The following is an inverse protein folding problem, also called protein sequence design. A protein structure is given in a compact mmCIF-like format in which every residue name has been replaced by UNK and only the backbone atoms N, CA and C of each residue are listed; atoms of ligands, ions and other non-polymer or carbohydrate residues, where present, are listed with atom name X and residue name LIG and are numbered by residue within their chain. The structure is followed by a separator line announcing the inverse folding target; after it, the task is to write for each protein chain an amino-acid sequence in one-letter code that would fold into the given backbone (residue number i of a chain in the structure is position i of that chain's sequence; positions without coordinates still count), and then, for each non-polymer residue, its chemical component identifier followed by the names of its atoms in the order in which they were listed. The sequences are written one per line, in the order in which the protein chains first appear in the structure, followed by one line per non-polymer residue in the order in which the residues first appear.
data_IF_843909915691
#
_entry.id   IF_843909915691
#
_cell.length_a   1.000
_cell.length_b   1.000
_cell.length_c   1.000
_cell.angle_alpha   90.00
_cell.angle_beta   90.00
_cell.angle_gamma   90.00
#
_symmetry.space_group_name_H-M   'P 1'
#
loop_
_entity.id
_entity.type
_entity.pdbx_description
1 polymer ?
#
# COMPACT_ATOMS: atom_id res chain seq x y z
N UNK A 1 4.28 25.62 -28.09
CA UNK A 1 3.17 25.52 -27.20
C UNK A 1 2.39 24.27 -27.87
N UNK A 2 2.54 23.25 -26.67
CA UNK A 2 2.86 21.49 -27.05
C UNK A 2 3.54 21.03 -26.04
N UNK A 3 3.77 21.21 -24.51
CA UNK A 3 4.55 20.37 -23.55
C UNK A 3 3.76 20.44 -22.00
N UNK A 4 2.89 20.91 -21.88
CA UNK A 4 1.65 20.82 -20.54
C UNK A 4 0.42 19.65 -20.74
N UNK A 5 0.86 18.52 -21.08
CA UNK A 5 -0.73 17.91 -21.17
C UNK A 5 -0.13 16.17 -21.14
N UNK A 6 1.33 15.64 -20.60
CA UNK A 6 1.58 14.36 -20.57
C UNK A 6 1.77 14.16 -18.92
N UNK A 7 1.20 15.12 -18.08
CA UNK A 7 1.31 14.70 -16.57
C UNK A 7 0.03 14.56 -16.00
N UNK A 8 -0.94 14.08 -16.92
CA UNK A 8 -2.61 13.67 -16.54
C UNK A 8 -2.03 12.15 -15.86
N UNK A 9 -2.02 12.53 -14.34
CA UNK A 9 -2.17 11.54 -13.34
C UNK A 9 -1.99 10.30 -13.40
N UNK A 10 -0.78 9.79 -13.25
CA UNK A 10 -0.04 8.16 -12.89
C UNK A 10 0.08 8.16 -11.64
N UNK A 11 -1.96 7.18 -11.44
CA UNK A 11 -2.39 7.18 -10.08
C UNK A 11 -1.29 6.25 -9.03
N UNK A 12 -0.94 6.73 -8.06
CA UNK A 12 0.43 6.50 -7.12
C UNK A 12 -0.18 5.92 -6.32
N UNK A 13 0.50 4.14 -5.96
CA UNK A 13 0.03 3.08 -5.05
C UNK A 13 1.27 3.34 -3.90
N UNK A 14 0.73 2.62 -3.05
CA UNK A 14 1.19 2.11 -1.78
C UNK A 14 1.20 1.16 -1.15
N UNK A 15 1.89 0.40 -0.60
CA UNK A 15 2.00 -0.96 0.47
C UNK A 15 1.97 -1.08 2.04
N UNK A 16 1.62 -0.27 2.78
CA UNK A 16 2.33 -0.12 4.30
C UNK A 16 1.95 -1.70 4.85
N UNK A 17 2.85 -1.44 5.60
CA UNK A 17 2.64 -3.20 6.38
C UNK A 17 2.55 -2.65 8.13
N UNK A 18 2.00 -3.70 8.85
CA UNK A 18 1.83 -3.45 10.03
C UNK A 18 1.03 -2.14 10.33
N UNK A 19 0.11 -2.11 9.40
CA UNK A 19 -0.31 -0.34 9.29
C UNK A 19 -1.44 -0.56 10.40
N UNK A 20 -2.24 -1.70 11.01
CA UNK A 20 -3.22 -1.44 11.61
C UNK A 20 -2.84 -0.67 13.36
N UNK A 21 -1.74 -0.34 13.19
CA UNK A 21 -1.41 0.91 14.73
C UNK A 21 -0.04 1.98 14.39
N UNK A 22 0.08 2.80 15.49
CA UNK A 22 1.21 3.60 15.16
C UNK A 22 1.90 4.02 14.46
N UNK A 23 2.71 4.10 13.86
CA UNK A 23 3.37 4.81 12.92
C UNK A 23 3.03 4.29 11.24
N UNK A 24 2.94 2.97 11.21
CA UNK A 24 1.72 2.49 9.96
C UNK A 24 0.85 3.15 9.53
N UNK A 25 0.09 3.32 10.52
CA UNK A 25 -1.37 4.58 10.21
C UNK A 25 -1.22 5.58 10.22
N UNK A 26 -0.34 6.24 10.60
CA UNK A 26 -0.04 7.56 10.27
C UNK A 26 0.66 7.69 8.97
N UNK A 27 1.18 6.81 8.64
CA UNK A 27 2.18 6.84 7.15
C UNK A 27 0.94 6.93 6.14
N UNK A 28 -0.47 5.61 6.56
CA UNK A 28 -1.44 5.50 5.58
C UNK A 28 -2.20 6.60 5.89
N UNK A 29 -2.50 7.45 6.43
CA UNK A 29 -3.05 8.84 6.44
C UNK A 29 -2.82 9.84 5.80
N UNK A 30 -1.22 9.77 5.69
CA UNK A 30 -0.51 11.07 5.28
C UNK A 30 -0.62 10.96 3.97
N UNK A 31 -0.02 9.48 3.71
CA UNK A 31 -0.28 9.16 2.39
C UNK A 31 -1.38 9.36 1.53
N UNK A 32 -2.72 8.68 1.94
CA UNK A 32 -3.76 9.00 1.75
C UNK A 32 -4.10 10.43 0.91
N UNK A 33 -4.04 11.58 2.61
CA UNK A 33 -4.17 13.10 1.98
C UNK A 33 -3.74 13.34 1.09
N UNK A 34 -2.55 12.74 0.65
CA UNK A 34 -1.63 13.07 -0.40
C UNK A 34 -2.21 12.70 -2.22
N UNK A 35 -3.20 12.04 -1.80
CA UNK A 35 -4.22 11.01 -3.17
C UNK A 35 -3.23 9.95 -3.31
N UNK A 36 -2.63 9.63 -2.45
CA UNK A 36 -2.05 8.10 -3.04
C UNK A 36 -3.19 7.02 -2.66
N UNK A 37 -2.91 6.35 -3.15
CA UNK A 37 -3.83 5.14 -2.90
C UNK A 37 -3.23 3.75 -1.88
N UNK A 38 -3.39 3.63 -0.79
CA UNK A 38 -2.46 2.37 0.02
C UNK A 38 -3.50 1.59 0.42
N UNK A 39 -2.98 0.48 0.27
CA UNK A 39 -2.53 -0.86 0.69
C UNK A 39 -2.37 -1.13 2.37
N UNK A 40 -2.96 -0.59 3.12
CA UNK A 40 -2.82 -1.26 4.42
C UNK A 40 -2.94 -2.41 4.99
N UNK A 41 -1.87 -3.14 5.32
CA UNK A 41 -1.52 -4.40 5.67
C UNK A 41 -1.45 -4.73 6.91
N UNK A 42 -1.87 -5.88 7.53
CA UNK A 42 -1.82 -6.32 8.61
C UNK A 42 -1.90 -7.87 9.04
N UNK A 43 -1.31 -8.41 9.74
CA UNK A 43 -1.35 -10.03 10.07
C UNK A 43 -3.00 -10.61 10.36
N UNK A 44 -3.67 -9.54 11.24
CA UNK A 44 -4.70 -9.94 12.79
C UNK A 44 -5.92 -9.07 11.23
N UNK A 45 -6.52 -9.46 10.22
CA UNK A 45 -7.40 -9.05 9.53
C UNK A 45 -8.56 -8.01 10.23
N UNK A 46 -9.02 -8.29 11.55
CA UNK A 46 -10.21 -7.72 12.34
C UNK A 46 -9.86 -6.26 13.03
N UNK A 47 -8.21 -6.22 12.57
CA UNK A 47 -7.21 -5.11 13.49
C UNK A 47 -7.02 -4.31 12.17
N UNK A 48 -6.55 -4.81 10.96
CA UNK A 48 -6.98 -4.17 9.88
C UNK A 48 -7.86 -3.14 8.97
N UNK A 49 -8.82 -4.06 9.29
CA UNK A 49 -10.29 -3.60 9.24
C UNK A 49 -10.32 -2.50 9.62
N UNK A 50 -10.57 -2.50 10.98
CA UNK A 50 -10.52 -1.45 12.35
C UNK A 50 -9.91 -0.06 11.77
N UNK A 51 -8.77 -0.47 11.50
CA UNK A 51 -7.60 0.75 11.19
C UNK A 51 -8.01 1.46 9.68
N UNK A 52 -8.82 0.25 8.87
CA UNK A 52 -9.36 1.40 7.54
C UNK A 52 -10.24 2.16 8.07
N UNK A 53 -11.31 1.85 9.01
CA UNK A 53 -12.51 2.64 9.31
C UNK A 53 -11.80 3.71 10.12
N UNK A 54 -11.22 3.43 10.78
CA UNK A 54 -10.72 4.56 11.70
C UNK A 54 -9.89 5.60 10.38
N UNK A 55 -9.12 5.47 9.32
CA UNK A 55 -8.77 5.99 7.93
C UNK A 55 -10.70 6.79 7.13
N UNK A 56 -11.13 5.92 7.09
CA UNK A 56 -12.34 5.96 6.13
C UNK A 56 -13.05 6.94 7.15
N UNK A 57 -13.52 7.43 8.17
CA UNK A 57 -13.88 8.62 9.49
C UNK A 57 -13.38 9.86 9.00
N UNK A 58 -11.79 9.91 8.50
CA UNK A 58 -11.22 10.90 8.04
C UNK A 58 -11.59 11.35 6.88
N UNK A 59 -12.52 10.90 6.02
CA UNK A 59 -12.47 11.77 4.71
C UNK A 59 -11.84 10.42 3.66
N UNK A 60 -10.88 9.57 4.30
CA UNK A 60 -9.64 9.06 3.17
C UNK A 60 -10.43 8.05 2.69
N UNK A 61 -11.56 7.69 2.19
CA UNK A 61 -11.95 6.14 1.96
C UNK A 61 -11.63 5.51 0.60
N UNK A 62 -11.67 6.67 -0.43
CA UNK A 62 -11.44 5.95 -1.63
C UNK A 62 -10.02 5.77 -2.26
N UNK A 63 -9.22 6.29 -1.06
CA UNK A 63 -7.63 5.77 -0.68
C UNK A 63 -7.21 4.95 -0.31
N UNK A 64 -7.83 4.07 0.59
CA UNK A 64 -7.76 3.06 1.65
C UNK A 64 -8.03 1.54 1.24
N UNK A 65 -7.00 0.58 0.77
CA UNK A 65 -7.23 -0.84 0.66
C UNK A 65 -6.92 -1.51 1.51
N UNK A 66 -8.17 -2.35 2.27
CA UNK A 66 -7.11 -3.79 2.97
C UNK A 66 -6.29 -4.77 2.43
N UNK A 67 -5.47 -5.12 2.98
CA UNK A 67 -4.67 -6.69 2.27
C UNK A 67 -4.53 -7.19 3.71
N UNK A 68 -4.77 -8.81 4.13
CA UNK A 68 -3.94 -9.51 5.07
C UNK A 68 -2.76 -9.22 4.46
N UNK A 69 -1.94 -9.88 5.73
CA UNK A 69 -0.26 -9.98 5.38
C UNK A 69 0.43 -10.62 6.54
N UNK A 70 1.06 -11.34 6.62
CA UNK A 70 1.91 -12.43 7.27
C UNK A 70 2.94 -12.55 6.63
N UNK A 71 3.97 -11.03 6.55
CA UNK A 71 5.02 -11.45 5.81
C UNK A 71 5.93 -12.80 6.18
N UNK A 72 5.38 -13.78 7.39
CA UNK A 72 6.14 -15.05 7.74
C UNK A 72 5.58 -15.97 6.81
N UNK A 73 4.40 -16.00 5.94
CA UNK A 73 3.65 -16.97 5.32
C UNK A 73 3.95 -16.85 3.89
N UNK A 74 4.51 -17.35 3.43
CA UNK A 74 4.85 -17.44 1.55
C UNK A 74 3.67 -17.17 1.18
N UNK A 75 2.27 -18.17 1.18
CA UNK A 75 1.03 -18.07 0.44
C UNK A 75 0.25 -16.02 0.85
N UNK A 76 0.82 -15.84 2.26
CA UNK A 76 -0.19 -14.69 2.15
C UNK A 76 1.11 -13.57 1.69
N UNK A 77 2.06 -13.63 1.31
CA UNK A 77 3.13 -13.04 0.42
C UNK A 77 2.40 -13.04 -0.80
N UNK A 78 2.22 -14.33 -1.63
CA UNK A 78 1.79 -14.56 -2.69
C UNK A 78 0.54 -13.82 -2.77
N UNK A 79 -0.88 -14.03 -2.03
CA UNK A 79 -1.99 -13.61 -2.43
C UNK A 79 -1.29 -11.85 -2.39
N UNK A 80 -1.12 -11.13 -1.73
CA UNK A 80 -0.91 -9.51 -1.49
C UNK A 80 -0.46 -9.41 -3.39
N UNK A 81 0.77 -10.26 -3.37
CA UNK A 81 1.09 -9.65 -4.92
C UNK A 81 0.46 -9.81 -5.80
N UNK A 82 -0.75 -10.99 -5.96
CA UNK A 82 -1.27 -10.88 -7.18
C UNK A 82 -2.66 -10.38 -6.94
N UNK A 83 -2.51 -9.59 -5.55
CA UNK A 83 -3.95 -8.57 -5.25
C UNK A 83 -3.11 -7.18 -6.21
N UNK A 84 -2.16 -7.19 -5.60
CA UNK A 84 -1.50 -6.10 -6.40
C UNK A 84 -1.23 -5.69 -7.78
N UNK A 85 -1.28 -7.10 -8.30
CA UNK A 85 -0.88 -7.26 -9.63
C UNK A 85 -2.41 -6.56 -10.54
N UNK A 86 -3.82 -7.61 -9.84
CA UNK A 86 -4.64 -7.37 -10.48
C UNK A 86 -5.44 -6.27 -10.58
N UNK A 87 -5.68 -5.33 -9.02
CA UNK A 87 -6.24 -4.28 -8.78
C UNK A 87 -5.45 -2.94 -8.99
N UNK A 88 -4.21 -3.05 -8.75
CA UNK A 88 -3.05 -1.80 -9.04
C UNK A 88 -2.40 -1.61 -10.46
N UNK A 89 -2.30 -2.78 -11.02
CA UNK A 89 -0.72 -3.00 -12.04
C UNK A 89 0.42 -2.36 -11.47
N UNK A 90 0.43 -1.26 -11.04
CA UNK A 90 1.89 -0.62 -11.12
C UNK A 90 1.94 0.12 -9.58
N UNK A 91 2.99 -0.31 -8.47
CA UNK A 91 2.96 0.34 -6.84
C UNK A 91 4.19 1.64 -7.22
N UNK A 92 3.85 3.04 -6.60
CA UNK A 92 5.08 3.75 -6.32
C UNK A 92 5.84 3.80 -5.05
N UNK A 93 5.12 4.05 -4.71
CA UNK A 93 5.78 4.69 -2.95
C UNK A 93 5.47 3.34 -2.22
N UNK A 94 6.74 3.00 -1.02
CA UNK A 94 6.36 2.26 0.44
C UNK A 94 7.25 2.93 1.48
N UNK A 95 7.08 3.33 2.54
CA UNK A 95 7.60 4.19 3.92
C UNK A 95 8.41 2.40 4.83
N UNK A 96 9.23 2.57 5.08
CA UNK A 96 9.41 1.33 5.74
C UNK A 96 9.25 1.56 7.67
N UNK A 97 8.55 0.48 8.16
CA UNK A 97 8.95 0.02 9.55
C UNK A 97 8.80 -1.23 9.51
N UNK A 98 9.82 -1.97 9.04
CA UNK A 98 9.31 -3.76 9.10
C UNK A 98 9.65 -4.39 7.42
N UNK A 99 10.62 -4.51 6.93
CA UNK A 99 10.61 -5.34 5.41
C UNK A 99 10.18 -4.55 4.24
N UNK A 100 11.17 -4.29 3.44
CA UNK A 100 11.29 -3.48 1.97
C UNK A 100 11.39 -4.86 1.14
N UNK A 101 10.15 -4.44 -0.31
CA UNK A 101 10.29 -4.79 -1.03
C UNK A 101 10.06 -3.68 -2.11
N UNK A 102 11.73 -3.91 -3.11
CA UNK A 102 11.49 -2.71 -4.02
C UNK A 102 11.50 -2.59 -5.63
N UNK A 103 10.33 -2.53 -5.97
CA UNK A 103 10.64 -2.89 -8.06
C UNK A 103 10.32 -1.81 -8.74
N UNK A 104 11.53 -1.71 -9.20
CA UNK A 104 11.72 -0.47 -10.03
C UNK A 104 11.33 -0.57 -11.33
N UNK A 105 11.38 0.51 -12.20
CA UNK A 105 10.78 0.20 -13.69
C UNK A 105 10.78 -1.11 -14.84
N UNK A 106 11.25 -1.80 -14.84
CA UNK A 106 11.47 -3.23 -15.40
C UNK A 106 11.13 -4.18 -14.93
N UNK A 107 9.69 -4.23 -13.86
CA UNK A 107 8.96 -4.66 -13.01
C UNK A 107 9.48 -6.42 -12.47
N UNK A 108 10.76 -5.64 -11.81
CA UNK A 108 11.58 -7.02 -10.70
C UNK A 108 10.89 -7.42 -9.53
N UNK A 109 10.97 -8.43 -9.41
CA UNK A 109 10.12 -8.27 -7.58
C UNK A 109 11.60 -8.61 -6.77
N UNK A 110 12.33 -7.49 -6.28
CA UNK A 110 13.21 -7.54 -5.34
C UNK A 110 12.55 -8.20 -3.76
N UNK A 111 12.16 -9.38 -3.14
CA UNK A 111 12.18 -9.89 -1.57
C UNK A 111 13.80 -9.38 -0.95
N UNK A 112 13.86 -8.65 0.08
CA UNK A 112 14.71 -8.76 1.05
C UNK A 112 14.23 -9.24 2.49
N UNK A 113 14.12 -10.66 2.43
CA UNK A 113 14.42 -11.56 3.88
C UNK A 113 15.80 -10.54 4.34
N UNK A 114 15.31 -10.50 5.88
CA UNK A 114 16.23 -10.08 6.71
C UNK A 114 17.23 -12.42 7.52
#
# INVERSE_FOLDING_TARGET
MEEASTFLEKKRYAVVTGANKGIGLGICKQLASKGVAVVLSARDERRGIEAVEKLKESGLSEFILFHQLDVADPASVASLADFIKTQLGKLDILNPLAASITFTESGTAIYLPK
#
